data_IF_106119508002
#
_entry.id   IF_106119508002
#
_cell.length_a   1.000
_cell.length_b   1.000
_cell.length_c   1.000
_cell.angle_alpha   90.00
_cell.angle_beta   90.00
_cell.angle_gamma   90.00
#
_symmetry.space_group_name_H-M   'P 1'
#
loop_
_entity.id
_entity.type
_entity.pdbx_description
1 polymer ?
#
# COMPACT_ATOMS: atom_id res chain seq x y z
N UNK A 1 -21.79 2.03 -9.18
CA UNK A 1 -20.06 1.82 -9.62
C UNK A 1 -19.34 3.43 -8.67
N UNK A 2 -19.36 3.03 -7.58
CA UNK A 2 -18.81 4.41 -6.93
C UNK A 2 -17.33 4.14 -7.27
N UNK A 3 -17.27 5.66 -8.01
CA UNK A 3 -15.47 5.64 -8.53
C UNK A 3 -14.96 5.98 -7.75
N UNK A 4 -14.14 4.96 -7.44
CA UNK A 4 -13.36 4.85 -6.72
C UNK A 4 -12.68 4.14 -7.35
N UNK A 5 -10.92 4.15 -7.64
CA UNK A 5 -10.07 3.21 -8.23
C UNK A 5 -9.30 2.52 -7.31
N UNK A 6 -9.44 1.07 -6.87
CA UNK A 6 -8.35 0.19 -6.06
C UNK A 6 -7.81 -0.45 -7.11
N UNK A 7 -6.36 -0.17 -6.21
CA UNK A 7 -5.34 -1.50 -7.09
C UNK A 7 -4.74 -2.16 -6.29
N UNK A 8 -5.37 -3.53 -6.64
CA UNK A 8 -4.22 -4.79 -5.78
C UNK A 8 -2.73 -4.85 -6.56
N UNK A 9 -2.13 -4.98 -6.11
CA UNK A 9 -0.46 -5.17 -6.11
C UNK A 9 0.07 -6.59 -6.52
N UNK A 10 -1.14 -7.87 -5.24
CA UNK A 10 -0.94 -8.74 -5.81
C UNK A 10 0.95 -9.71 -4.81
N UNK A 11 1.07 -10.71 -5.28
CA UNK A 11 2.41 -11.35 -4.29
C UNK A 11 3.63 -10.57 -5.90
N UNK A 12 3.57 -9.46 -5.60
CA UNK A 12 4.51 -8.66 -6.10
C UNK A 12 5.78 -8.85 -6.11
N UNK A 13 6.67 -9.49 -6.33
CA UNK A 13 8.19 -9.29 -5.93
C UNK A 13 9.01 -9.08 -6.78
N UNK A 14 8.81 -8.53 -7.86
CA UNK A 14 9.83 -7.53 -8.80
C UNK A 14 9.40 -6.19 -8.97
N UNK A 15 9.70 -5.03 -8.56
CA UNK A 15 9.71 -3.71 -8.37
C UNK A 15 9.16 -3.00 -10.57
N UNK A 16 9.66 -4.15 -11.13
CA UNK A 16 9.69 -3.29 -12.38
C UNK A 16 7.85 -3.70 -13.05
N UNK A 17 7.48 -3.03 -12.31
CA UNK A 17 5.66 -2.98 -13.75
C UNK A 17 6.08 -2.60 -14.84
N UNK A 18 5.92 -2.95 -15.75
CA UNK A 18 5.54 -2.76 -17.29
C UNK A 18 4.95 -1.50 -17.50
N UNK A 19 5.52 -0.37 -18.15
CA UNK A 19 5.06 0.70 -18.84
C UNK A 19 3.33 0.82 -18.61
N UNK A 20 3.28 -0.05 -19.43
CA UNK A 20 1.62 -0.51 -19.57
C UNK A 20 0.64 -0.38 -18.57
N UNK A 21 1.54 -1.50 -17.31
CA UNK A 21 1.05 -1.73 -15.74
C UNK A 21 0.87 -0.16 -15.20
N UNK A 22 1.72 0.68 -15.46
CA UNK A 22 1.80 1.82 -14.83
C UNK A 22 0.71 3.18 -15.39
N UNK A 23 0.82 2.85 -16.75
CA UNK A 23 0.11 3.78 -17.52
C UNK A 23 -1.72 3.61 -17.02
N UNK A 24 -1.92 1.81 -16.99
CA UNK A 24 -3.27 1.41 -16.77
C UNK A 24 -3.52 1.98 -15.32
N UNK A 25 -2.62 1.98 -14.03
CA UNK A 25 -2.57 2.31 -12.78
C UNK A 25 -2.79 3.44 -12.68
N UNK A 26 -2.84 4.11 -13.62
CA UNK A 26 -2.71 5.84 -13.03
C UNK A 26 -4.19 6.40 -12.76
N UNK A 27 -4.10 7.10 -11.88
CA UNK A 27 -5.63 7.62 -10.56
C UNK A 27 -5.84 6.74 -9.97
N UNK A 28 -4.99 6.36 -8.86
CA UNK A 28 -5.39 5.07 -7.97
C UNK A 28 -6.61 6.26 -6.83
N UNK A 29 -7.23 5.36 -6.24
CA UNK A 29 -7.37 6.30 -4.77
C UNK A 29 -6.89 5.56 -3.82
N UNK A 30 -7.03 3.77 -3.60
CA UNK A 30 -6.56 2.89 -2.97
C UNK A 30 -5.65 1.78 -3.43
N UNK A 31 -4.28 2.29 -2.93
CA UNK A 31 -3.33 0.81 -3.30
C UNK A 31 -3.05 0.07 -2.34
N UNK A 32 -3.27 -1.25 -2.66
CA UNK A 32 -2.34 -2.36 -1.70
C UNK A 32 -1.49 -2.72 -2.22
N UNK A 33 -0.43 -2.58 -1.23
CA UNK A 33 0.98 -2.94 -1.50
C UNK A 33 1.77 -4.24 -1.16
N UNK A 34 1.95 -5.33 -1.39
CA UNK A 34 2.61 -6.37 -0.41
C UNK A 34 4.39 -5.84 0.46
N UNK A 35 4.52 -5.99 1.31
CA UNK A 35 5.68 -5.46 2.15
C UNK A 35 6.80 -6.31 2.81
N UNK A 36 6.23 -7.30 2.39
CA UNK A 36 6.68 -9.32 3.38
C UNK A 36 8.39 -8.97 3.15
N UNK A 37 8.83 -8.55 2.19
CA UNK A 37 10.24 -8.45 2.05
C UNK A 37 10.97 -9.66 1.84
N UNK A 38 10.46 -11.57 1.88
CA UNK A 38 10.70 -12.83 1.67
C UNK A 38 10.02 -13.59 0.81
N UNK A 39 9.68 -13.40 -0.90
CA UNK A 39 9.46 -13.78 -1.82
C UNK A 39 8.27 -12.82 -2.24
N UNK A 40 8.22 -11.41 -1.77
CA UNK A 40 7.65 -9.97 -2.54
C UNK A 40 7.86 -9.35 -2.21
N UNK A 41 7.72 -7.41 -2.65
CA UNK A 41 8.98 -7.10 -2.43
C UNK A 41 8.82 -6.15 -0.74
N UNK A 42 10.31 -5.90 -1.26
CA UNK A 42 10.52 -5.51 0.01
C UNK A 42 10.07 -3.76 0.76
N UNK A 43 9.87 -3.76 1.56
CA UNK A 43 9.14 -2.45 2.48
C UNK A 43 9.42 -0.82 2.03
N UNK A 44 10.92 -1.17 2.16
CA UNK A 44 11.64 0.15 1.17
C UNK A 44 10.94 0.21 0.01
N UNK A 45 10.97 -0.60 -0.76
CA UNK A 45 10.74 -0.43 -2.49
C UNK A 45 9.71 -0.77 -2.57
N UNK A 46 8.75 -1.33 -1.84
CA UNK A 46 7.20 -1.30 -1.75
C UNK A 46 6.45 0.47 -1.95
N UNK A 47 7.39 0.77 -0.70
CA UNK A 47 6.94 2.03 -0.38
C UNK A 47 7.25 3.21 -1.41
N UNK A 48 8.29 3.36 -2.08
CA UNK A 48 9.06 4.20 -2.87
C UNK A 48 7.79 3.36 -4.44
N UNK A 49 7.56 2.07 -4.61
CA UNK A 49 6.59 1.85 -5.51
C UNK A 49 5.19 2.46 -5.47
N UNK A 50 4.45 2.31 -4.00
CA UNK A 50 3.48 3.07 -3.92
C UNK A 50 3.50 4.61 -4.21
N UNK A 51 4.45 5.40 -3.70
CA UNK A 51 4.57 7.03 -4.00
C UNK A 51 4.91 6.97 -5.07
N UNK A 52 5.33 6.46 -6.09
CA UNK A 52 5.35 6.69 -7.82
C UNK A 52 3.82 6.85 -8.36
N UNK A 53 3.21 5.85 -8.00
CA UNK A 53 1.54 5.91 -7.81
C UNK A 53 0.42 6.88 -7.95
N UNK A 54 0.86 7.79 -6.74
CA UNK A 54 0.36 8.82 -6.09
C UNK A 54 -1.15 8.90 -5.60
N UNK A 55 -1.32 7.10 -4.84
CA UNK A 55 -2.26 7.18 -4.59
C UNK A 55 -3.00 8.09 -3.63
N UNK A 56 -4.31 8.29 -3.30
CA UNK A 56 -4.91 8.37 -1.58
C UNK A 56 -4.61 7.76 -0.21
N UNK A 57 -4.77 6.84 -0.61
CA UNK A 57 -4.50 5.92 0.60
C UNK A 57 -3.98 4.64 0.11
N UNK A 58 -2.56 4.49 0.66
CA UNK A 58 -2.11 3.06 0.98
C UNK A 58 -2.17 2.14 2.10
N UNK A 59 -2.06 0.99 1.62
CA UNK A 59 -2.38 0.18 2.01
C UNK A 59 -1.20 -1.42 2.58
N UNK A 60 -0.95 -1.24 3.55
CA UNK A 60 0.51 -2.66 3.40
C UNK A 60 -0.40 -4.09 3.66
N UNK A 61 -0.27 -4.66 2.93
CA UNK A 61 0.00 -6.13 3.18
C UNK A 61 1.13 -7.16 2.91
N UNK A 62 1.12 -8.48 3.06
CA UNK A 62 1.67 -9.10 3.34
C UNK A 62 2.74 -9.09 4.81
N UNK A 63 2.42 -8.71 5.58
CA UNK A 63 3.38 -8.47 6.86
C UNK A 63 2.57 -9.40 7.59
N UNK A 64 3.77 -9.78 9.10
CA UNK A 64 3.15 -10.44 9.96
C UNK A 64 3.47 -12.14 9.85
N UNK A 65 2.48 -12.55 10.09
CA UNK A 65 2.30 -14.11 9.72
C UNK A 65 3.11 -14.56 8.19
N UNK A 66 3.16 -13.43 7.10
CA UNK A 66 3.26 -13.81 5.91
C UNK A 66 4.45 -12.73 5.67
N UNK A 67 5.92 -13.08 5.55
CA UNK A 67 6.44 -12.28 5.59
C UNK A 67 7.54 -11.82 6.89
N UNK A 68 8.25 -11.06 6.77
CA UNK A 68 9.05 -10.45 7.91
C UNK A 68 8.37 -9.54 9.15
N UNK A 69 8.78 -10.19 9.74
CA UNK A 69 7.49 -9.45 11.15
C UNK A 69 8.10 -8.15 11.71
N UNK A 70 9.53 -7.49 10.85
CA UNK A 70 9.82 -6.27 10.91
C UNK A 70 9.30 -4.94 9.60
N UNK A 71 8.40 -6.07 8.64
CA UNK A 71 8.33 -5.57 7.21
C UNK A 71 7.82 -4.16 7.92
N UNK A 72 6.17 -4.37 8.14
CA UNK A 72 5.33 -3.07 8.57
C UNK A 72 6.39 -2.10 9.54
N UNK A 73 7.37 -2.41 10.60
CA UNK A 73 7.72 -0.90 11.00
C UNK A 73 8.25 -0.31 9.76
N UNK A 74 9.17 -1.38 9.03
CA UNK A 74 10.45 -0.43 8.19
C UNK A 74 9.82 0.30 7.27
N UNK A 75 8.18 -0.32 7.14
CA UNK A 75 7.22 0.37 5.53
C UNK A 75 6.84 1.90 6.54
N UNK A 76 6.16 1.76 7.49
CA UNK A 76 5.88 2.73 8.52
C UNK A 76 7.17 3.97 8.43
N UNK A 77 8.09 2.81 8.85
CA UNK A 77 9.41 4.76 8.96
C UNK A 77 9.73 4.97 7.46
N UNK A 78 10.13 4.17 6.66
CA UNK A 78 10.17 4.80 5.12
C UNK A 78 8.60 5.90 4.75
N UNK A 79 7.95 5.36 5.33
CA UNK A 79 6.47 6.65 5.34
C UNK A 79 6.43 7.35 5.89
N UNK A 80 7.13 8.08 6.94
CA UNK A 80 7.04 8.89 8.00
C UNK A 80 5.85 8.68 9.18
N UNK A 81 5.86 7.49 8.94
CA UNK A 81 4.13 7.32 9.21
C UNK A 81 4.10 6.38 10.69
N UNK A 82 5.19 6.58 11.35
CA UNK A 82 5.37 5.56 12.44
C UNK A 82 4.88 5.40 13.69
N UNK A 83 3.77 6.32 13.73
CA UNK A 83 2.42 6.32 14.44
C UNK A 83 0.67 5.69 14.22
N UNK A 84 1.16 5.42 12.93
CA UNK A 84 -0.11 4.63 12.69
C UNK A 84 -0.17 3.19 13.06
N UNK A 85 -1.70 2.89 13.41
CA UNK A 85 -2.08 1.77 14.15
C UNK A 85 -2.79 1.06 13.15
N UNK A 86 -2.47 -0.20 13.69
CA UNK A 86 -3.94 -1.31 12.83
C UNK A 86 -4.80 -1.26 13.36
N UNK A 87 -5.69 -1.04 12.21
CA UNK A 87 -7.17 -1.44 12.42
C UNK A 87 -7.55 -2.63 11.81
N UNK A 88 -9.18 -2.81 12.58
CA UNK A 88 -9.56 -4.09 12.17
C UNK A 88 -10.38 -3.78 11.08
N UNK A 89 -10.89 -3.01 10.79
CA UNK A 89 -11.94 -2.80 9.55
C UNK A 89 -11.85 -0.83 9.21
N UNK A 90 -11.79 -0.93 7.52
CA UNK A 90 -11.66 0.41 6.97
C UNK A 90 -12.63 0.24 6.26
N UNK A 91 -13.06 1.83 6.57
CA UNK A 91 -14.60 2.05 6.09
C UNK A 91 -14.45 3.49 5.65
N UNK A 92 -14.32 3.62 4.06
CA UNK A 92 -13.89 4.53 3.62
C UNK A 92 -14.70 5.25 2.33
N UNK A 93 -15.22 6.21 2.38
CA UNK A 93 -15.98 7.00 1.93
C UNK A 93 -14.96 8.03 0.58
N UNK A 94 -15.68 8.27 -0.59
CA UNK A 94 -14.79 9.43 -1.22
C UNK A 94 -14.39 10.97 -1.07
N UNK A 95 -15.76 11.02 0.36
CA UNK A 95 -15.40 12.70 0.94
C UNK A 95 -13.96 12.07 1.58
N UNK A 96 -13.51 11.08 2.18
CA UNK A 96 -12.57 10.77 3.38
C UNK A 96 -11.39 10.53 2.33
N UNK A 97 -11.38 10.26 1.12
CA UNK A 97 -10.28 10.26 0.13
C UNK A 97 -9.84 11.91 -0.55
N UNK A 98 -10.64 12.76 -0.20
CA UNK A 98 -10.84 13.54 -1.15
C UNK A 98 -9.73 14.73 -0.02
N UNK A 99 -8.51 14.71 -0.63
CA UNK A 99 -7.80 15.19 0.19
C UNK A 99 -6.47 14.80 1.32
N UNK A 100 -6.49 13.06 1.09
CA UNK A 100 -5.27 12.73 1.38
C UNK A 100 -4.53 12.70 0.06
N UNK A 101 -3.01 11.97 0.51
CA UNK A 101 -2.07 12.06 -0.57
C UNK A 101 -0.98 11.46 0.13
N UNK A 102 -1.57 9.96 -0.02
CA UNK A 102 -0.39 9.12 0.17
C UNK A 102 -0.70 8.29 1.72
N UNK A 103 -1.63 8.73 2.35
CA UNK A 103 -1.86 8.14 3.91
C UNK A 103 -1.39 6.68 3.77
N UNK A 104 -0.56 6.21 4.91
CA UNK A 104 -0.57 4.64 5.46
C UNK A 104 -1.72 4.58 6.43
N UNK A 105 -2.42 3.56 5.97
CA UNK A 105 -4.09 2.93 6.69
C UNK A 105 -3.03 1.42 6.58
N UNK A 106 -3.08 1.03 8.15
CA UNK A 106 -2.42 -0.33 8.40
C UNK A 106 -3.48 -1.20 8.88
N UNK A 107 -3.91 -2.45 8.13
CA UNK A 107 -5.26 -3.38 8.23
C UNK A 107 -4.50 -4.40 9.80
N UNK A 108 -5.21 -4.84 10.29
CA UNK A 108 -4.82 -5.71 11.33
C UNK A 108 -5.09 -6.61 10.39
N UNK A 109 -3.75 -7.96 10.73
CA UNK A 109 -3.85 -9.30 9.53
C UNK A 109 -4.58 -10.51 10.59
N UNK A 110 -5.68 -11.20 10.44
CA UNK A 110 -6.74 -11.78 10.82
C UNK A 110 -5.45 -12.69 10.89
#
# INVERSE_FOLDING_TARGET
LEGMNLCFLGPLSDEKLSPETKEAIDGIDVLFVPIGGDGVLDPAVAHKLAVQFSPKIIIPSHFGEVGDKNALKVFLKEAGEESVKPVDKLTIKRKDIEGKEGDVVVLEAL
#
